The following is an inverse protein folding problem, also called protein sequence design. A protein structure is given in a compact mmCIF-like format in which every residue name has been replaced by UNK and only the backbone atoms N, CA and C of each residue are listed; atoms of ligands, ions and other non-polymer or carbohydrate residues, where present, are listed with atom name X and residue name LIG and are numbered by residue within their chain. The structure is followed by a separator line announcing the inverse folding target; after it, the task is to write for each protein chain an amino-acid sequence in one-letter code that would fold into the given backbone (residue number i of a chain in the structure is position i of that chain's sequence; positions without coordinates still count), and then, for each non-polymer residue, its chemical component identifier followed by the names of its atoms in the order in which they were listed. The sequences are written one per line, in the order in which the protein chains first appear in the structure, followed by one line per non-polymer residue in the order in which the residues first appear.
data_IF_278154104641
#
_entry.id   IF_278154104641
#
_cell.length_a   1.000
_cell.length_b   1.000
_cell.length_c   1.000
_cell.angle_alpha   90.00
_cell.angle_beta   90.00
_cell.angle_gamma   90.00
#
_symmetry.space_group_name_H-M   'P 1'
#
loop_
_entity.id
_entity.type
_entity.pdbx_description
1 polymer ?
#
# COMPACT_ATOMS: atom_id res chain seq x y z
N UNK A 1 -10.78 -1.83 15.90
CA UNK A 1 -11.09 -0.94 14.55
C UNK A 1 -9.60 -0.72 13.76
N UNK A 2 -9.68 -1.95 13.24
CA UNK A 2 -8.55 -2.09 11.65
C UNK A 2 -9.41 -1.61 10.80
N UNK A 3 -8.56 -0.57 10.16
CA UNK A 3 -8.90 0.41 8.76
C UNK A 3 -9.53 -1.04 7.58
N UNK A 4 -10.46 -1.08 7.25
CA UNK A 4 -11.23 -1.51 5.96
C UNK A 4 -10.42 -1.29 5.27
N UNK A 5 -9.69 -1.82 4.22
CA UNK A 5 -9.37 -1.93 2.70
C UNK A 5 -10.33 -2.33 2.18
N UNK A 6 -11.73 -1.63 2.71
CA UNK A 6 -12.98 -1.35 1.84
C UNK A 6 -12.36 -1.02 0.34
N UNK A 7 -12.02 -1.90 -0.22
CA UNK A 7 -12.33 -1.41 -2.52
C UNK A 7 -13.90 -0.94 -2.37
N UNK A 8 -13.80 0.43 -2.35
CA UNK A 8 -14.72 1.34 -2.67
C UNK A 8 -15.11 0.48 -4.02
N UNK A 9 -16.45 0.33 -4.67
CA UNK A 9 -16.69 -0.68 -5.96
C UNK A 9 -16.42 0.78 -6.69
N UNK A 10 -15.78 2.20 -7.10
CA UNK A 10 -15.24 2.70 -8.04
C UNK A 10 -15.75 2.17 -9.26
N UNK A 11 -17.20 1.91 -10.10
CA UNK A 11 -17.45 1.98 -11.21
C UNK A 11 -16.62 2.99 -11.92
N UNK A 12 -15.85 2.75 -12.66
CA UNK A 12 -14.75 3.41 -13.65
C UNK A 12 -13.97 2.85 -14.06
N UNK A 13 -13.56 2.56 -15.44
CA UNK A 13 -12.59 2.36 -16.56
C UNK A 13 -11.90 3.46 -16.54
N UNK A 14 -10.52 3.81 -15.46
CA UNK A 14 -9.94 4.75 -15.54
C UNK A 14 -8.82 4.61 -16.11
N UNK A 15 -7.79 4.96 -16.66
CA UNK A 15 -6.24 4.55 -16.97
C UNK A 15 -5.23 4.94 -16.31
N UNK A 16 -4.65 3.89 -15.79
CA UNK A 16 -3.42 3.68 -14.96
C UNK A 16 -2.21 4.94 -15.63
N UNK A 17 -1.85 5.49 -14.56
CA UNK A 17 -0.57 6.60 -14.78
C UNK A 17 0.00 6.57 -13.46
N UNK A 18 1.05 6.86 -13.56
CA UNK A 18 2.27 7.48 -12.46
C UNK A 18 2.26 8.99 -11.42
N UNK A 19 1.18 9.82 -12.16
CA UNK A 19 1.26 11.15 -11.42
C UNK A 19 -0.18 10.70 -11.42
N UNK A 20 -1.17 9.74 -11.59
CA UNK A 20 -2.41 9.83 -10.98
C UNK A 20 -2.71 10.82 -9.72
N UNK A 21 -2.27 10.74 -9.28
CA UNK A 21 -1.99 11.46 -7.40
C UNK A 21 -1.70 12.92 -7.58
N UNK A 22 -1.03 13.16 -8.33
CA UNK A 22 -0.24 14.24 -8.29
C UNK A 22 -0.92 15.98 -7.57
N UNK A 23 -2.06 16.09 -8.32
CA UNK A 23 -3.18 17.25 -7.83
C UNK A 23 -3.81 17.15 -6.53
N UNK A 24 -4.34 15.41 -6.46
CA UNK A 24 -5.13 14.98 -5.45
C UNK A 24 -4.98 14.57 -4.14
N UNK A 25 -3.59 14.24 -4.10
CA UNK A 25 -2.73 13.77 -2.80
C UNK A 25 -1.33 13.93 -3.25
N UNK A 26 -0.39 14.88 -3.34
CA UNK A 26 0.66 15.10 -4.08
C UNK A 26 2.03 14.56 -2.99
N UNK A 27 1.77 14.58 -2.06
CA UNK A 27 2.73 13.61 -1.10
C UNK A 27 2.45 12.29 -0.91
N UNK A 28 1.72 11.61 -2.30
CA UNK A 28 1.48 10.31 -2.08
C UNK A 28 2.68 9.70 -1.72
N UNK A 29 3.39 9.66 -3.10
CA UNK A 29 4.06 9.00 -3.46
C UNK A 29 5.86 9.34 -2.63
N UNK A 30 6.01 10.47 -2.00
CA UNK A 30 6.91 10.67 -0.85
C UNK A 30 6.62 9.93 0.51
N UNK A 31 5.37 9.86 0.96
CA UNK A 31 5.00 9.33 2.12
C UNK A 31 4.97 7.64 1.78
N UNK A 32 4.98 6.88 0.94
CA UNK A 32 5.05 5.74 0.64
C UNK A 32 6.83 5.54 0.66
N UNK A 33 7.47 6.64 0.15
CA UNK A 33 8.95 5.81 0.16
C UNK A 33 9.01 6.26 1.77
N UNK A 34 8.69 7.27 2.41
CA UNK A 34 9.59 7.50 3.45
C UNK A 34 9.42 6.18 5.00
N UNK A 35 8.05 5.64 4.45
CA UNK A 35 7.65 4.27 5.37
C UNK A 35 8.17 3.13 5.05
N UNK A 36 8.03 3.00 3.70
CA UNK A 36 9.14 1.65 2.87
C UNK A 36 10.64 1.49 3.59
N UNK A 37 11.17 2.65 3.22
CA UNK A 37 12.65 2.84 3.77
C UNK A 37 12.94 2.89 4.62
N UNK A 38 11.93 2.90 5.68
CA UNK A 38 12.35 3.51 7.39
C UNK A 38 12.04 1.95 7.68
N UNK A 39 10.97 1.19 6.75
CA UNK A 39 10.49 -0.28 7.40
C UNK A 39 11.73 -1.08 6.92
N UNK A 40 12.37 -1.00 5.83
CA UNK A 40 13.15 -1.95 4.99
C UNK A 40 14.85 -1.57 5.83
N UNK A 41 15.26 -0.58 6.55
CA UNK A 41 16.13 -0.20 6.98
C UNK A 41 16.21 -0.77 8.66
N UNK A 42 14.69 -0.89 8.95
CA UNK A 42 14.38 -1.77 10.12
C UNK A 42 14.57 -3.51 10.00
N UNK A 43 14.41 -3.24 8.61
CA UNK A 43 14.02 -5.57 8.41
C UNK A 43 14.17 -5.18 7.21
N UNK A 44 15.76 -5.48 6.45
CA UNK A 44 15.61 -5.77 4.85
C UNK A 44 15.12 -6.75 4.26
N UNK A 45 14.44 -7.98 5.18
CA UNK A 45 13.60 -8.81 4.24
C UNK A 45 11.69 -7.85 4.18
N UNK A 46 11.74 -7.36 4.65
CA UNK A 46 10.69 -6.21 4.24
C UNK A 46 10.40 -5.85 3.30
N UNK A 47 11.56 -5.48 2.29
CA UNK A 47 11.00 -5.53 0.81
C UNK A 47 10.86 -6.51 0.13
N UNK A 48 11.46 -7.60 0.05
CA UNK A 48 11.05 -8.68 -0.13
C UNK A 48 9.75 -9.13 0.08
N UNK A 49 8.96 -9.19 1.00
CA UNK A 49 7.96 -9.41 1.72
C UNK A 49 6.40 -8.08 1.38
N UNK A 50 6.92 -6.69 1.13
CA UNK A 50 6.08 -6.10 0.03
C UNK A 50 5.87 -6.53 -1.43
N UNK A 51 7.16 -6.68 -2.08
CA UNK A 51 6.73 -7.00 -3.31
C UNK A 51 6.07 -8.45 -3.30
N UNK A 52 6.40 -8.96 -2.15
CA UNK A 52 5.73 -10.79 -2.34
C UNK A 52 4.12 -9.95 -2.19
N UNK A 53 3.60 -9.03 -1.09
CA UNK A 53 2.38 -8.77 -1.12
C UNK A 53 1.88 -8.40 -2.10
N UNK A 54 2.45 -7.28 -2.62
CA UNK A 54 1.34 -6.58 -4.21
C UNK A 54 1.31 -7.65 -5.01
N UNK A 55 2.41 -9.16 -5.16
CA UNK A 55 1.92 -10.27 -6.47
C UNK A 55 0.72 -11.30 -5.60
N UNK A 56 0.45 -11.13 -4.41
CA UNK A 56 -0.32 -11.99 -3.53
C UNK A 56 -1.71 -10.98 -3.50
N UNK A 57 -1.90 -9.95 -3.69
CA UNK A 57 -3.45 -8.68 -3.93
C UNK A 57 -4.04 -9.27 -2.57
N UNK A 58 -4.00 -8.67 -1.89
CA UNK A 58 -4.54 -9.40 -0.62
C UNK A 58 -5.95 -8.62 -0.37
N UNK A 59 -7.03 -8.73 -1.12
CA UNK A 59 -8.38 -7.90 -0.86
C UNK A 59 -9.16 -8.82 0.36
N UNK A 60 -8.34 -9.45 1.22
CA UNK A 60 -8.95 -10.39 2.38
C UNK A 60 -7.37 -10.99 3.70
N UNK A 61 -7.45 -9.82 4.43
CA UNK A 61 -6.53 -10.11 5.57
C UNK A 61 -6.56 -11.48 5.90
N UNK A 62 -7.29 -12.54 5.69
CA UNK A 62 -8.26 -13.69 5.62
C UNK A 62 -8.56 -14.40 5.10
N UNK A 63 -7.59 -15.20 3.60
CA UNK A 63 -8.02 -16.42 2.92
C UNK A 63 -7.16 -17.54 3.85
N UNK A 64 -7.85 -18.83 3.87
CA UNK A 64 -7.33 -19.53 4.69
C UNK A 64 -5.87 -19.93 4.43
N UNK A 65 -5.24 -20.07 3.18
CA UNK A 65 -3.71 -20.41 2.08
C UNK A 65 -3.04 -19.86 2.77
N UNK A 66 -3.40 -18.46 3.51
CA UNK A 66 -2.23 -17.19 3.80
C UNK A 66 -2.28 -17.21 5.26
N UNK A 67 -3.26 -17.88 6.47
CA UNK A 67 -3.28 -17.61 7.50
C UNK A 67 -1.27 -17.93 8.14
N UNK A 68 -1.20 -16.81 8.41
CA UNK A 68 -0.05 -16.07 9.07
C UNK A 68 1.62 -16.24 7.99
N UNK A 69 1.38 -16.54 6.62
CA UNK A 69 2.60 -16.76 5.95
C UNK A 69 2.92 -15.00 5.06
N UNK A 70 1.54 -14.20 4.93
CA UNK A 70 1.73 -12.62 4.17
C UNK A 70 2.48 -11.73 5.40
N UNK A 71 3.16 -11.02 5.14
CA UNK A 71 3.66 -9.69 6.28
C UNK A 71 3.82 -8.76 5.83
N UNK A 72 4.20 -7.74 6.57
CA UNK A 72 4.70 -5.90 5.71
C UNK A 72 2.69 -5.75 5.94
N UNK A 73 1.81 -6.12 5.97
CA UNK A 73 0.49 -5.73 6.49
C UNK A 73 0.67 -4.23 7.40
N UNK A 74 1.42 -4.69 8.15
CA UNK A 74 1.98 -3.81 8.96
C UNK A 74 2.06 -1.80 8.52
N UNK A 75 3.16 -2.43 7.67
CA UNK A 75 4.20 -1.04 7.03
C UNK A 75 2.33 -0.78 5.83
N UNK A 76 2.00 -1.35 5.38
CA UNK A 76 0.83 -0.55 4.46
C UNK A 76 -0.46 -0.66 5.18
N UNK A 77 -0.41 -0.65 6.60
CA UNK A 77 -1.98 -0.34 7.08
C UNK A 77 -0.85 1.65 8.03
N UNK A 78 0.15 1.43 8.08
CA UNK A 78 0.92 2.86 8.76
C UNK A 78 0.57 3.60 7.55
N UNK A 79 1.12 3.25 6.35
CA UNK A 79 0.97 3.93 5.19
C UNK A 79 -0.51 4.52 4.84
N UNK A 80 -1.40 3.60 4.89
CA UNK A 80 -2.67 3.79 4.48
C UNK A 80 -3.08 4.75 5.97
N UNK A 81 -2.53 5.15 6.93
CA UNK A 81 -3.39 5.92 8.34
C UNK A 81 -2.34 6.99 7.67
N UNK A 82 -1.20 6.90 7.52
CA UNK A 82 -0.86 8.55 6.91
C UNK A 82 -1.38 9.17 5.88
N UNK A 83 -1.77 8.55 5.21
CA UNK A 83 -2.89 8.76 3.82
C UNK A 83 -4.18 9.57 4.20
N UNK A 84 -4.57 8.43 4.97
CA UNK A 84 -6.06 9.10 5.10
C UNK A 84 -6.09 10.76 6.13
N UNK A 85 -5.15 10.69 6.98
CA UNK A 85 -4.90 12.10 7.60
C UNK A 85 -4.19 12.73 6.56
N UNK A 86 -3.28 12.95 5.31
CA UNK A 86 -3.57 14.01 4.63
C UNK A 86 -4.21 13.88 3.54
N UNK A 87 -4.90 13.05 2.75
CA UNK A 87 -5.62 12.97 1.89
C UNK A 87 -6.71 12.12 1.93
N UNK A 88 -8.22 12.24 2.65
CA UNK A 88 -9.12 11.33 2.96
C UNK A 88 -9.37 10.31 2.01
N UNK A 89 -9.94 9.40 1.85
CA UNK A 89 -10.63 8.62 1.03
C UNK A 89 -10.00 8.73 -0.81
N UNK A 90 -8.92 9.22 -0.66
CA UNK A 90 -8.08 9.51 -1.63
C UNK A 90 -7.25 8.50 -2.78
N UNK A 91 -5.87 7.51 -1.89
CA UNK A 91 -5.57 6.85 -2.39
C UNK A 91 -5.80 5.65 -2.20
N UNK A 92 -6.31 4.89 -3.24
CA UNK A 92 -6.27 3.04 -3.02
C UNK A 92 -5.60 2.53 -2.26
N UNK A 93 -5.97 0.74 -1.87
CA UNK A 93 -4.83 0.53 -0.91
C UNK A 93 -4.06 -0.40 -2.27
N UNK A 94 -4.85 -0.38 -3.11
CA UNK A 94 -4.15 -1.48 -4.37
C UNK A 94 -2.78 -0.17 -5.04
N UNK A 95 -3.28 0.40 -5.02
CA UNK A 95 -2.11 2.19 -5.52
C UNK A 95 -1.18 2.37 -4.38
N UNK A 96 -1.08 1.82 -2.97
CA UNK A 96 -0.42 2.29 -1.84
C UNK A 96 0.45 0.70 -2.34
N UNK A 97 -0.24 -0.65 -2.29
CA UNK A 97 0.73 -1.90 -2.50
C UNK A 97 1.50 -1.84 -3.81
N UNK A 98 1.47 -1.33 -4.89
CA UNK A 98 2.33 -1.13 -5.87
C UNK A 98 3.11 0.67 -5.85
N UNK A 99 2.97 1.25 -5.31
CA UNK A 99 3.87 1.92 -4.78
C UNK A 99 4.73 1.11 -3.89
N UNK A 100 4.45 0.94 -2.80
CA UNK A 100 5.30 0.05 -1.66
C UNK A 100 5.64 -0.83 -2.23
N UNK A 101 5.95 -1.72 -2.96
CA UNK A 101 6.41 -3.15 -3.67
C UNK A 101 7.60 -2.23 -4.74
N UNK A 102 7.34 -1.10 -5.59
CA UNK A 102 8.14 -0.53 -6.26
C UNK A 102 8.81 0.06 -5.52
N UNK A 103 9.15 0.61 -4.28
CA UNK A 103 9.93 1.61 -3.78
C UNK A 103 10.32 0.42 -2.30
N UNK A 104 10.13 -0.66 -2.95
CA UNK A 104 11.10 -1.91 -1.50
C UNK A 104 12.55 -2.45 -2.79
N UNK A 105 12.56 -1.81 -4.20
CA UNK A 105 13.65 -2.45 -4.66
C UNK A 105 14.58 -1.85 -5.07
N UNK A 106 14.16 -0.28 -5.00
CA UNK A 106 15.35 1.04 -4.83
C UNK A 106 15.93 1.39 -3.73
#
# INVERSE_FOLDING_TARGET
LAPHCLSSKTVGGGYLYPQFYDHSCPKAQEIVRNVVAKAVAKEPRMAASLLRLHFHDCFVKRSNPNRNSARGFEVIDEIKAVMEKECPHTVSCADIMALAARDSTV
#
